data_IF_625134370056
#
_entry.id   IF_625134370056
#
_cell.length_a   1.000
_cell.length_b   1.000
_cell.length_c   1.000
_cell.angle_alpha   90.00
_cell.angle_beta   90.00
_cell.angle_gamma   90.00
#
_symmetry.space_group_name_H-M   'P 1'
#
loop_
_entity.id
_entity.type
_entity.pdbx_description
1 polymer ?
#
# COMPACT_ATOMS: atom_id res chain seq x y z
N UNK A 1 2.45 -35.54 0.62
CA UNK A 1 2.12 -34.69 0.18
C UNK A 1 2.42 -33.12 1.42
N UNK A 2 1.66 -33.13 2.24
CA UNK A 2 2.33 -32.11 2.89
C UNK A 2 3.59 -31.59 3.30
N UNK A 3 4.49 -32.41 3.89
CA UNK A 3 6.12 -32.29 3.42
C UNK A 3 6.56 -31.87 2.26
N UNK A 4 6.32 -32.47 1.33
CA UNK A 4 6.46 -31.96 -0.24
C UNK A 4 6.12 -30.70 -0.78
N UNK A 5 4.80 -30.24 -0.76
CA UNK A 5 4.12 -29.02 -0.81
C UNK A 5 4.96 -27.93 0.26
N UNK A 6 5.29 -28.20 1.46
CA UNK A 6 5.97 -27.60 2.62
C UNK A 6 7.27 -27.00 2.08
N UNK A 7 8.08 -28.55 1.38
CA UNK A 7 9.47 -28.49 1.19
C UNK A 7 9.70 -27.47 -0.80
N UNK A 8 8.18 -27.47 -1.15
CA UNK A 8 8.59 -27.08 -2.46
C UNK A 8 8.32 -25.56 -2.43
N UNK A 9 7.69 -24.99 -1.51
CA UNK A 9 7.10 -23.47 -0.92
C UNK A 9 8.50 -23.06 -0.48
N UNK A 10 8.93 -23.50 0.25
CA UNK A 10 10.24 -22.87 1.15
C UNK A 10 11.30 -22.82 0.20
N UNK A 11 11.22 -23.93 -0.64
CA UNK A 11 12.33 -23.53 -2.05
C UNK A 11 12.18 -22.48 -2.91
N UNK A 12 11.02 -21.92 -2.82
CA UNK A 12 10.25 -20.77 -3.81
C UNK A 12 9.99 -21.64 -5.36
N UNK A 13 9.94 -23.09 -5.09
CA UNK A 13 9.46 -23.58 -6.70
C UNK A 13 7.86 -23.59 -7.05
N UNK A 14 7.59 -22.25 -7.26
CA UNK A 14 6.09 -22.18 -7.44
C UNK A 14 5.46 -22.89 -8.50
N UNK A 15 6.59 -23.27 -9.58
CA UNK A 15 5.91 -23.70 -10.99
C UNK A 15 5.88 -25.35 -10.70
N UNK A 16 6.76 -25.66 -9.92
CA UNK A 16 6.70 -27.43 -9.70
C UNK A 16 5.40 -27.34 -8.58
N UNK A 17 5.37 -26.47 -7.84
CA UNK A 17 4.07 -26.60 -6.74
C UNK A 17 2.73 -26.30 -7.41
N UNK A 18 2.63 -25.48 -8.49
CA UNK A 18 1.30 -25.16 -9.34
C UNK A 18 1.58 -26.37 -10.41
N UNK A 19 2.24 -27.07 -10.72
CA UNK A 19 2.02 -28.18 -11.22
C UNK A 19 1.80 -29.34 -10.35
N UNK A 20 1.60 -29.68 -9.33
CA UNK A 20 0.74 -30.49 -8.29
C UNK A 20 -0.80 -30.12 -8.73
N UNK A 21 -1.32 -29.36 -8.93
CA UNK A 21 -2.83 -28.78 -8.99
C UNK A 21 -3.01 -29.45 -10.24
N UNK A 22 -2.58 -29.68 -11.05
CA UNK A 22 -2.83 -30.66 -12.15
C UNK A 22 -2.74 -32.33 -12.68
N UNK A 23 -1.61 -32.58 -11.81
CA UNK A 23 -0.67 -34.12 -11.39
C UNK A 23 -2.26 -34.72 -10.25
N UNK A 24 -2.20 -34.26 -9.09
CA UNK A 24 -2.71 -34.50 -8.07
C UNK A 24 -4.11 -33.62 -7.54
N UNK A 25 -4.77 -33.15 -8.63
CA UNK A 25 -5.97 -32.39 -8.24
C UNK A 25 -7.19 -33.29 -7.51
N UNK A 26 -7.44 -34.29 -7.41
CA UNK A 26 -8.51 -35.21 -6.18
C UNK A 26 -7.40 -35.39 -5.06
N UNK A 27 -6.33 -35.25 -4.74
CA UNK A 27 -5.68 -35.38 -3.61
C UNK A 27 -5.81 -34.30 -3.11
N UNK A 28 -5.10 -33.00 -3.71
CA UNK A 28 -5.20 -31.54 -3.14
C UNK A 28 -6.93 -31.13 -2.62
N UNK A 29 -8.01 -31.92 -3.76
CA UNK A 29 -9.08 -31.27 -2.98
C UNK A 29 -9.48 -32.20 -1.66
N UNK A 30 -8.99 -33.43 -1.41
CA UNK A 30 -9.38 -33.92 -0.39
C UNK A 30 -8.13 -33.72 0.81
N UNK A 31 -7.07 -32.95 0.64
CA UNK A 31 -5.89 -32.71 1.35
C UNK A 31 -7.22 -31.51 2.50
N UNK A 32 -5.88 -31.48 3.59
CA UNK A 32 -6.24 -30.20 4.78
C UNK A 32 -6.17 -28.54 4.19
N UNK A 33 -6.98 -27.87 4.01
CA UNK A 33 -6.69 -26.33 3.86
C UNK A 33 -5.58 -26.03 3.84
N UNK A 34 -4.28 -25.96 4.80
CA UNK A 34 -3.08 -25.39 4.37
C UNK A 34 -2.41 -25.96 3.32
N UNK A 35 -2.55 -27.35 3.01
CA UNK A 35 -2.04 -27.80 1.60
C UNK A 35 -2.38 -27.14 0.24
N UNK A 36 -3.91 -27.06 0.01
CA UNK A 36 -4.63 -26.56 -0.84
C UNK A 36 -4.25 -24.94 -0.76
N UNK A 37 -4.37 -24.02 -0.03
CA UNK A 37 -3.84 -22.65 -0.11
C UNK A 37 -2.51 -22.77 -0.47
N UNK A 38 -1.52 -23.35 0.33
CA UNK A 38 -0.31 -23.16 -0.32
C UNK A 38 -0.10 -23.21 -2.03
N UNK A 39 -0.69 -23.70 -2.27
CA UNK A 39 -1.04 -24.52 -4.07
C UNK A 39 -1.75 -23.41 -4.69
N UNK A 40 -2.90 -22.95 -3.92
CA UNK A 40 -3.08 -21.33 -5.03
C UNK A 40 -2.65 -20.55 -4.27
N UNK A 41 -1.54 -20.24 -3.87
CA UNK A 41 -0.91 -18.93 -3.90
C UNK A 41 0.53 -19.10 -4.96
N UNK A 42 0.64 -20.54 -5.01
CA UNK A 42 1.77 -20.93 -5.90
C UNK A 42 0.92 -21.02 -7.87
N UNK A 43 -0.38 -20.50 -7.66
CA UNK A 43 -1.38 -20.46 -8.73
C UNK A 43 -1.48 -19.42 -9.04
N UNK A 44 -1.56 -18.33 -7.91
CA UNK A 44 -1.16 -16.87 -8.16
C UNK A 44 0.07 -16.37 -8.93
N UNK A 45 1.30 -16.87 -8.00
CA UNK A 45 2.86 -16.54 -8.68
C UNK A 45 2.79 -16.98 -9.74
N UNK A 46 2.04 -17.92 -10.13
CA UNK A 46 2.45 -18.97 -11.72
C UNK A 46 1.24 -17.95 -12.77
N UNK A 47 0.16 -17.02 -12.39
CA UNK A 47 -0.46 -16.32 -13.54
C UNK A 47 -2.06 -17.11 -13.60
N UNK A 48 -2.28 -18.32 -12.56
CA UNK A 48 -3.39 -19.20 -12.58
C UNK A 48 -4.26 -19.00 -11.53
N UNK A 49 -4.90 -17.23 -11.48
CA UNK A 49 -5.62 -16.59 -10.65
C UNK A 49 -6.56 -17.45 -11.04
N UNK A 50 -8.03 -17.47 -11.47
CA UNK A 50 -8.66 -18.51 -11.98
C UNK A 50 -8.75 -19.79 -10.70
N UNK A 51 -8.36 -20.43 -11.09
CA UNK A 51 -7.63 -21.97 -10.31
C UNK A 51 -7.35 -21.39 -8.77
N UNK A 52 -6.19 -20.44 -8.47
CA UNK A 52 -6.33 -20.13 -7.35
C UNK A 52 -7.63 -19.87 -6.58
N UNK A 53 -8.58 -18.48 -7.14
CA UNK A 53 -9.80 -18.11 -6.71
C UNK A 53 -10.47 -19.52 -6.27
N UNK A 54 -10.67 -21.29 -6.87
CA UNK A 54 -11.67 -22.49 -6.84
C UNK A 54 -10.90 -22.63 -5.46
N UNK A 55 -9.52 -22.46 -5.61
CA UNK A 55 -9.11 -23.38 -3.94
C UNK A 55 -9.44 -23.22 -2.90
N UNK A 56 -8.66 -21.38 -3.09
CA UNK A 56 -9.57 -20.79 -1.97
C UNK A 56 -10.90 -20.70 -1.40
N UNK A 57 -12.02 -20.65 -2.39
CA UNK A 57 -13.28 -20.77 -2.21
C UNK A 57 -14.03 -21.90 -1.83
N UNK A 58 -13.08 -22.59 -2.12
CA UNK A 58 -13.44 -24.39 -1.57
C UNK A 58 -13.09 -24.51 -0.20
N UNK A 59 -11.66 -24.10 -0.11
CA UNK A 59 -11.31 -24.40 1.30
C UNK A 59 -11.96 -24.06 2.28
N UNK A 60 -12.37 -22.25 2.23
CA UNK A 60 -13.00 -22.09 2.84
C UNK A 60 -14.55 -22.04 2.87
N UNK A 61 -15.23 -23.01 1.86
CA UNK A 61 -16.19 -23.15 2.68
C UNK A 61 -16.12 -24.56 2.42
N UNK A 62 -15.39 -25.40 2.68
CA UNK A 62 -15.43 -26.66 3.34
C UNK A 62 -16.46 -27.06 4.78
N UNK A 63 -17.38 -27.85 4.61
CA UNK A 63 -18.20 -28.06 5.87
C UNK A 63 -17.49 -28.32 6.81
N UNK A 64 -16.69 -29.06 7.23
CA UNK A 64 -15.86 -29.14 8.50
C UNK A 64 -14.62 -27.89 8.84
N UNK A 65 -14.77 -26.41 8.11
CA UNK A 65 -13.68 -25.63 8.43
C UNK A 65 -14.47 -24.98 9.85
N UNK A 66 -13.47 -24.70 10.33
CA UNK A 66 -13.26 -23.60 11.42
C UNK A 66 -13.55 -22.30 11.30
N UNK A 67 -13.77 -21.19 11.98
CA UNK A 67 -13.91 -19.98 12.18
C UNK A 67 -12.06 -19.82 12.01
N UNK A 68 -11.19 -20.27 12.95
CA UNK A 68 -9.97 -19.77 12.68
C UNK A 68 -9.20 -20.01 11.29
N UNK A 69 -9.24 -21.30 10.65
CA UNK A 69 -9.13 -21.64 9.39
C UNK A 69 -9.57 -20.70 8.06
N UNK A 70 -11.18 -20.81 8.48
CA UNK A 70 -11.38 -19.83 7.56
C UNK A 70 -11.38 -18.04 7.22
N UNK A 71 -10.54 -17.37 8.48
CA UNK A 71 -9.82 -16.28 9.08
C UNK A 71 -8.52 -16.37 8.15
N UNK A 72 -7.55 -17.49 8.43
CA UNK A 72 -6.45 -17.86 8.04
C UNK A 72 -6.03 -18.09 6.42
N UNK A 73 -6.80 -18.70 5.71
CA UNK A 73 -7.46 -18.40 4.70
C UNK A 73 -7.23 -17.09 3.66
N UNK A 74 -8.64 -16.61 4.38
CA UNK A 74 -9.06 -15.00 3.92
C UNK A 74 -7.77 -14.31 4.14
N UNK A 75 -7.07 -14.43 5.54
CA UNK A 75 -5.76 -13.62 5.80
C UNK A 75 -4.36 -14.00 4.66
N UNK A 76 -4.30 -14.77 3.77
CA UNK A 76 -3.63 -15.69 2.78
C UNK A 76 -3.67 -15.08 1.24
N UNK A 77 -5.48 -15.01 1.45
CA UNK A 77 -5.61 -14.67 0.26
C UNK A 77 -5.30 -13.42 -0.17
N UNK A 78 -5.74 -12.16 0.93
CA UNK A 78 -5.68 -10.88 0.94
C UNK A 78 -4.40 -10.25 0.12
N UNK A 79 -3.48 -10.53 0.07
CA UNK A 79 -2.34 -9.60 -0.60
C UNK A 79 -2.11 -10.32 -2.09
N UNK A 80 -2.83 -11.57 -2.19
CA UNK A 80 -2.66 -12.16 -3.15
C UNK A 80 -4.04 -11.93 -4.58
N UNK A 81 -5.80 -10.94 -3.99
CA UNK A 81 -6.28 -11.78 -5.25
C UNK A 81 -6.74 -10.34 -4.93
N UNK A 82 -7.54 -9.89 -5.92
CA UNK A 82 -8.56 -8.54 -6.32
C UNK A 82 -9.37 -8.57 -4.91
N UNK A 83 -9.75 -7.26 -4.66
CA UNK A 83 -10.39 -7.21 -3.41
C UNK A 83 -11.93 -7.37 -4.16
N UNK A 84 -12.28 -7.22 -5.34
CA UNK A 84 -13.54 -7.65 -5.68
C UNK A 84 -14.15 -9.47 -5.35
N UNK A 85 -12.99 -9.96 -5.01
CA UNK A 85 -13.01 -11.43 -5.05
C UNK A 85 -12.82 -11.80 -3.43
N UNK A 86 -11.98 -10.94 -2.91
CA UNK A 86 -12.25 -11.33 -1.46
C UNK A 86 -13.57 -11.25 -0.94
N UNK A 87 -14.32 -9.95 -1.84
CA UNK A 87 -15.64 -9.92 -1.13
C UNK A 87 -16.69 -11.05 -1.46
N UNK A 88 -16.43 -11.36 -2.57
CA UNK A 88 -17.02 -12.95 -2.86
C UNK A 88 -16.64 -14.06 -2.05
N UNK A 89 -15.35 -14.29 -1.83
CA UNK A 89 -15.53 -15.34 -0.43
C UNK A 89 -15.42 -14.50 1.03
N UNK A 90 -16.00 -13.64 1.27
CA UNK A 90 -16.50 -13.22 2.45
C UNK A 90 -17.42 -13.76 2.49
N UNK A 91 -18.38 -13.40 1.29
CA UNK A 91 -20.43 -13.43 1.18
C UNK A 91 -20.31 -15.12 1.75
N UNK A 92 -19.09 -15.78 1.26
CA UNK A 92 -19.54 -17.32 1.02
C UNK A 92 -19.35 -17.79 2.89
N UNK A 93 -19.40 -17.12 3.56
CA UNK A 93 -18.70 -17.49 5.15
C UNK A 93 -19.45 -16.72 6.10
N UNK A 94 -19.34 -16.93 6.93
CA UNK A 94 -20.27 -16.89 8.55
C UNK A 94 -19.97 -15.33 8.48
N UNK A 95 -20.70 -14.48 8.52
CA UNK A 95 -20.51 -13.01 9.05
C UNK A 95 -19.51 -12.78 10.48
N UNK A 96 -20.02 -13.73 11.18
CA UNK A 96 -19.58 -13.62 12.41
C UNK A 96 -17.96 -14.42 12.78
N UNK A 97 -17.46 -14.86 11.64
CA UNK A 97 -15.82 -15.05 11.51
C UNK A 97 -15.25 -14.20 10.76
N UNK A 98 -15.67 -12.84 10.58
CA UNK A 98 -14.79 -11.36 9.48
C UNK A 98 -14.80 -10.86 10.68
N UNK A 99 -15.51 -10.91 11.85
CA UNK A 99 -15.25 -9.80 12.90
C UNK A 99 -13.78 -9.79 13.81
N UNK A 100 -13.09 -10.67 13.11
CA UNK A 100 -11.55 -10.19 13.93
C UNK A 100 -10.64 -10.17 12.80
N UNK A 101 -10.68 -10.13 11.93
CA UNK A 101 -10.12 -9.53 10.82
C UNK A 101 -10.67 -8.93 10.18
N UNK A 102 -11.52 -7.84 10.69
CA UNK A 102 -12.29 -6.64 10.36
C UNK A 102 -11.42 -5.66 9.51
N UNK A 103 -10.45 -5.05 10.70
CA UNK A 103 -9.56 -4.46 10.11
C UNK A 103 -8.64 -4.42 9.03
N UNK A 104 -8.35 -6.00 8.97
CA UNK A 104 -7.26 -6.25 7.44
C UNK A 104 -7.99 -6.00 6.66
N UNK A 105 -9.24 -6.50 6.08
CA UNK A 105 -10.59 -6.02 5.47
C UNK A 105 -10.58 -4.85 5.33
N UNK A 106 -10.81 -3.93 5.41
CA UNK A 106 -10.46 -2.67 5.66
C UNK A 106 -9.48 -1.88 4.93
N UNK A 107 -8.21 -2.56 5.47
CA UNK A 107 -7.20 -2.51 5.22
C UNK A 107 -6.67 -2.72 3.76
N UNK A 108 -6.72 -3.48 3.29
CA UNK A 108 -6.99 -4.31 2.18
C UNK A 108 -7.62 -3.03 1.57
N UNK A 109 -8.79 -3.33 1.37
CA UNK A 109 -10.11 -2.14 0.72
C UNK A 109 -9.57 -0.42 0.27
N UNK A 110 -8.98 0.13 1.80
CA UNK A 110 -7.96 1.16 1.24
C UNK A 110 -7.10 1.14 0.42
N UNK A 111 -6.22 -0.05 0.74
CA UNK A 111 -4.86 -0.34 -0.36
C UNK A 111 -5.43 -0.52 -1.76
N UNK A 112 -6.64 -1.83 -2.48
CA UNK A 112 -7.28 -1.43 -3.63
C UNK A 112 -7.57 -0.28 -4.40
N UNK A 113 -8.47 0.61 -3.64
CA UNK A 113 -8.93 1.76 -3.68
C UNK A 113 -7.77 2.88 -4.21
N UNK A 114 -6.57 2.82 -3.53
CA UNK A 114 -5.09 3.10 -3.67
C UNK A 114 -5.13 3.03 -4.93
N UNK A 115 -4.26 1.54 -5.41
CA UNK A 115 -4.06 0.69 -6.64
C UNK A 115 -5.36 1.14 -8.01
N UNK A 116 -6.36 1.86 -7.63
CA UNK A 116 -7.64 2.77 -8.38
C UNK A 116 -8.15 0.73 -9.11
N UNK A 117 -8.64 -0.19 -8.46
CA UNK A 117 -9.28 -1.01 -8.62
C UNK A 117 -11.09 -0.25 -8.68
N UNK A 118 -11.81 -0.81 -9.04
CA UNK A 118 -13.09 -0.56 -9.88
C UNK A 118 -13.99 -0.82 -8.31
N UNK A 119 -15.32 -0.21 -7.89
CA UNK A 119 -16.31 -0.46 -6.91
C UNK A 119 -15.62 -0.40 -5.90
N UNK A 120 -14.38 -0.14 -5.25
CA UNK A 120 -13.80 -0.40 -3.64
C UNK A 120 -14.14 0.59 -3.29
N UNK A 121 -15.68 1.08 -3.18
CA UNK A 121 -16.05 1.97 -2.13
C UNK A 121 -15.98 1.42 -0.66
N UNK A 122 -15.45 2.37 -0.14
CA UNK A 122 -15.18 2.85 1.44
C UNK A 122 -16.25 3.00 2.13
N UNK A 123 -17.40 2.37 3.01
CA UNK A 123 -18.29 2.73 3.79
C UNK A 123 -17.75 3.92 5.00
N UNK A 124 -18.19 4.54 5.51
CA UNK A 124 -17.82 5.68 6.18
C UNK A 124 -17.69 5.39 7.97
N UNK A 125 -18.46 3.98 7.84
CA UNK A 125 -18.41 3.33 9.43
C UNK A 125 -17.46 2.17 10.02
N UNK A 126 -16.67 2.13 7.92
CA UNK A 126 -15.31 1.51 8.13
C UNK A 126 -14.00 2.07 8.01
N UNK A 127 -13.91 3.09 7.61
CA UNK A 127 -13.16 4.66 7.39
C UNK A 127 -12.81 4.68 8.82
N UNK A 128 -13.91 5.42 9.30
CA UNK A 128 -13.80 5.37 11.11
C UNK A 128 -13.42 4.51 12.02
N UNK A 129 -13.79 3.16 11.46
CA UNK A 129 -12.73 2.30 12.84
C UNK A 129 -11.50 2.17 12.17
N UNK A 130 -11.41 2.35 10.91
CA UNK A 130 -9.64 1.86 10.57
C UNK A 130 -9.00 3.29 10.86
N UNK A 131 -9.51 4.42 11.11
CA UNK A 131 -8.96 5.68 11.63
C UNK A 131 -8.83 5.65 13.03
N UNK A 132 -9.63 5.31 13.94
CA UNK A 132 -9.43 4.55 15.00
C UNK A 132 -8.29 3.79 15.40
N UNK A 133 -8.13 2.86 14.86
CA UNK A 133 -6.97 1.76 14.63
C UNK A 133 -5.89 2.30 14.55
N UNK A 134 -5.58 3.47 13.47
CA UNK A 134 -4.62 3.89 12.74
C UNK A 134 -4.21 5.03 14.08
N UNK A 135 -4.88 5.28 14.47
CA UNK A 135 -4.69 6.38 16.10
C UNK A 135 -4.10 5.96 16.92
N UNK A 136 -4.52 4.66 17.28
CA UNK A 136 -3.44 3.99 18.64
C UNK A 136 -2.09 3.08 17.77
N UNK A 137 -2.35 2.62 16.73
CA UNK A 137 -1.76 1.94 15.89
C UNK A 137 -0.49 2.89 15.60
N UNK A 138 1.52 2.24 16.64
CA UNK A 138 2.30 2.74 16.54
C UNK A 138 2.90 2.66 15.29
N UNK A 139 2.79 1.74 14.02
CA UNK A 139 3.37 1.81 12.68
C UNK A 139 2.69 2.86 11.97
N UNK A 140 3.54 3.42 11.46
CA UNK A 140 3.46 4.82 10.88
C UNK A 140 2.74 4.86 9.39
N UNK A 141 2.86 3.44 8.78
CA UNK A 141 2.16 3.03 7.61
C UNK A 141 0.49 2.97 8.03
N UNK A 142 0.32 2.81 8.68
CA UNK A 142 -1.30 2.78 9.23
C UNK A 142 -1.97 4.19 9.39
N UNK A 143 -1.41 5.38 10.00
CA UNK A 143 -1.97 6.71 9.68
C UNK A 143 -1.37 6.96 7.90
N UNK A 144 -0.38 6.60 7.38
CA UNK A 144 0.15 6.94 6.15
C UNK A 144 -1.23 6.19 4.99
N UNK A 145 -1.63 4.94 5.33
CA UNK A 145 -2.66 4.58 4.57
C UNK A 145 -3.92 5.45 4.73
N UNK A 146 -4.18 5.94 5.65
CA UNK A 146 -5.25 7.47 5.96
C UNK A 146 -4.92 8.42 5.20
N UNK A 147 -3.73 8.67 5.33
CA UNK A 147 -3.05 10.11 5.07
C UNK A 147 -3.57 10.03 3.44
N UNK A 148 -3.15 8.88 2.80
CA UNK A 148 -3.01 9.00 1.47
C UNK A 148 -4.55 8.90 0.63
N UNK A 149 -5.14 8.13 1.50
CA UNK A 149 -6.68 8.11 0.84
C UNK A 149 -7.76 9.26 1.01
N UNK A 150 -7.22 9.87 1.88
CA UNK A 150 -7.90 11.11 2.44
C UNK A 150 -7.17 12.07 1.13
N UNK A 151 -5.83 12.20 1.00
CA UNK A 151 -5.13 12.48 -0.55
C UNK A 151 -5.83 12.67 -1.74
N UNK A 152 -6.21 11.03 -1.92
CA UNK A 152 -6.57 10.96 -3.05
C UNK A 152 -8.07 11.51 -3.31
N UNK A 153 -9.18 11.64 -2.58
CA UNK A 153 -10.67 11.93 -2.13
C UNK A 153 -10.37 13.68 -2.12
N UNK A 154 -8.91 14.51 -2.04
CA UNK A 154 -8.91 15.78 -2.19
C UNK A 154 -8.98 16.09 -0.71
N UNK A 155 -9.36 15.96 0.33
CA UNK A 155 -9.84 15.62 1.74
C UNK A 155 -7.79 16.02 2.46
N UNK A 156 -7.57 17.56 1.52
CA UNK A 156 -5.87 17.68 1.96
C UNK A 156 -5.87 18.45 3.44
N UNK A 157 -7.05 18.61 4.66
CA UNK A 157 -6.58 18.87 5.95
C UNK A 157 -6.82 17.55 6.49
N UNK A 158 -7.37 16.89 6.14
CA UNK A 158 -7.20 15.60 6.82
C UNK A 158 -5.72 14.61 6.15
N UNK A 159 -5.52 14.56 4.89
CA UNK A 159 -4.38 14.36 4.67
C UNK A 159 -3.45 14.47 5.59
N UNK A 160 -3.07 16.00 5.45
CA UNK A 160 -2.16 16.90 6.40
C UNK A 160 -1.52 16.41 7.64
N UNK A 161 -2.82 16.13 8.27
CA UNK A 161 -2.62 15.70 9.69
C UNK A 161 -2.25 14.37 9.91
N UNK A 162 -3.16 13.64 8.88
CA UNK A 162 -2.39 11.90 9.07
C UNK A 162 -1.12 11.86 8.59
N UNK A 163 -0.35 12.54 7.98
CA UNK A 163 0.69 12.33 7.30
C UNK A 163 2.06 12.66 8.35
N UNK A 164 1.50 14.07 9.11
CA UNK A 164 2.47 14.54 9.96
C UNK A 164 2.25 13.73 11.38
N UNK A 165 1.47 13.01 11.06
CA UNK A 165 1.06 11.47 12.26
C UNK A 165 2.22 10.89 11.89
N UNK A 166 2.12 10.35 10.68
CA UNK A 166 3.21 9.41 9.86
C UNK A 166 4.57 9.27 10.16
N UNK A 167 4.99 10.75 9.83
CA UNK A 167 6.22 11.40 9.78
C UNK A 167 6.92 11.23 11.65
N UNK A 168 5.67 11.69 12.12
CA UNK A 168 6.30 11.75 13.63
C UNK A 168 6.19 10.47 14.38
N UNK A 169 5.74 9.18 13.58
CA UNK A 169 5.92 7.95 13.95
C UNK A 169 7.38 7.40 13.37
N UNK A 170 8.06 7.97 13.15
CA UNK A 170 9.18 7.78 11.91
C UNK A 170 8.89 6.78 10.76
N UNK A 171 7.63 7.44 9.89
CA UNK A 171 7.38 7.19 8.44
C UNK A 171 8.45 7.58 7.62
N UNK A 172 8.36 6.85 6.59
CA UNK A 172 9.53 7.10 5.61
C UNK A 172 9.91 8.02 4.42
N UNK A 173 10.56 8.34 3.22
CA UNK A 173 11.26 9.53 2.48
C UNK A 173 9.83 9.15 1.86
N UNK A 174 9.08 8.06 1.45
CA UNK A 174 7.82 8.35 0.79
C UNK A 174 6.53 8.68 1.57
N UNK A 175 6.53 8.83 3.32
CA UNK A 175 5.32 9.49 4.04
C UNK A 175 5.41 10.35 3.81
N UNK A 176 6.89 10.93 3.66
CA UNK A 176 7.65 12.57 3.71
C UNK A 176 7.36 13.07 2.43
N UNK A 177 7.17 12.61 1.21
CA UNK A 177 6.97 12.62 -0.01
C UNK A 177 5.35 13.02 -0.10
N UNK A 178 4.81 12.54 0.76
CA UNK A 178 2.99 12.59 0.60
C UNK A 178 2.82 13.88 1.59
N UNK A 179 3.47 13.90 2.61
CA UNK A 179 3.44 15.32 3.33
C UNK A 179 3.41 16.58 2.06
N UNK A 180 4.88 16.44 1.99
CA UNK A 180 5.63 17.76 0.84
C UNK A 180 4.44 18.04 0.07
N UNK A 181 3.95 17.23 -0.77
CA UNK A 181 2.60 17.56 -1.94
C UNK A 181 1.34 17.51 -0.98
N UNK A 182 0.95 17.16 -0.10
CA UNK A 182 0.19 17.68 0.55
C UNK A 182 0.05 19.28 0.94
N UNK A 183 1.12 19.75 1.40
CA UNK A 183 1.90 21.06 1.91
C UNK A 183 1.54 21.63 0.34
N UNK A 184 2.22 21.34 -0.75
CA UNK A 184 1.72 21.94 -1.91
C UNK A 184 0.42 22.45 -2.62
N UNK A 185 -0.48 21.26 -2.51
CA UNK A 185 -1.93 21.42 -2.86
C UNK A 185 -2.35 22.66 -1.87
N UNK A 186 -2.30 22.71 -0.59
CA UNK A 186 -2.59 24.00 0.18
C UNK A 186 -1.55 25.02 0.08
N UNK A 187 -0.84 25.24 -0.35
CA UNK A 187 -0.38 26.31 -0.54
C UNK A 187 0.86 26.60 0.42
N UNK A 188 1.31 25.44 1.05
CA UNK A 188 2.03 25.85 2.09
C UNK A 188 3.78 25.16 1.42
N UNK A 189 4.00 26.20 0.44
CA UNK A 189 5.19 26.42 -0.29
C UNK A 189 6.35 25.79 0.63
N UNK A 190 6.88 26.87 1.21
CA UNK A 190 8.09 26.59 2.06
C UNK A 190 8.27 25.33 3.22
N UNK A 191 7.13 25.24 3.59
CA UNK A 191 7.03 24.10 4.11
C UNK A 191 6.96 22.51 3.44
N UNK A 192 6.64 22.64 2.79
CA UNK A 192 6.57 21.87 1.54
C UNK A 192 8.29 21.73 1.21
N UNK A 193 8.93 22.65 0.37
CA UNK A 193 10.46 22.31 0.23
C UNK A 193 10.99 22.06 1.27
N UNK A 194 11.03 22.77 2.44
CA UNK A 194 11.49 21.88 3.83
C UNK A 194 11.58 20.48 4.05
N UNK A 195 10.43 19.93 3.94
CA UNK A 195 10.33 18.57 4.18
C UNK A 195 10.60 18.23 3.21
N UNK A 196 10.49 17.97 1.63
CA UNK A 196 11.14 17.46 0.43
C UNK A 196 12.72 17.78 0.40
N UNK A 197 12.97 18.64 0.93
CA UNK A 197 14.54 18.98 1.22
C UNK A 197 15.43 17.86 2.53
N UNK A 198 14.33 18.02 3.71
CA UNK A 198 15.08 16.99 4.58
C UNK A 198 14.73 15.67 3.81
N UNK A 199 14.25 15.25 3.31
CA UNK A 199 13.52 13.41 2.59
C UNK A 199 14.60 13.46 1.75
N UNK A 200 15.35 14.11 0.83
CA UNK A 200 15.92 13.91 -0.28
C UNK A 200 16.62 12.87 -0.74
N UNK A 201 17.85 12.40 0.54
CA UNK A 201 18.48 11.39 0.25
C UNK A 201 18.30 10.24 0.01
N UNK A 202 17.26 9.61 0.71
CA UNK A 202 16.67 8.46 0.71
C UNK A 202 15.47 8.27 -0.01
N UNK A 203 15.25 9.40 -0.90
CA UNK A 203 13.95 9.42 -2.41
C UNK A 203 14.02 10.83 -3.18
N UNK A 204 14.81 9.71 -4.37
CA UNK A 204 14.95 11.07 -5.34
C UNK A 204 14.08 12.00 -5.74
N UNK A 205 12.57 11.07 -5.74
CA UNK A 205 11.50 12.10 -5.73
C UNK A 205 11.38 13.22 -4.75
N UNK A 206 11.74 12.90 -3.38
CA UNK A 206 12.07 14.49 -2.72
C UNK A 206 13.11 15.49 -3.23
N UNK A 207 14.11 15.05 -3.57
CA UNK A 207 15.16 16.11 -4.03
C UNK A 207 14.59 16.57 -5.74
N UNK A 208 14.18 15.95 -6.54
CA UNK A 208 13.35 16.35 -7.75
C UNK A 208 12.29 17.09 -7.28
N UNK A 209 11.53 17.38 -6.13
CA UNK A 209 9.95 18.34 -6.13
C UNK A 209 10.63 19.03 -4.81
N UNK A 210 11.99 19.10 -4.59
CA UNK A 210 12.66 20.49 -3.99
C UNK A 210 13.17 21.55 -4.78
N UNK A 211 13.84 20.81 -6.01
CA UNK A 211 14.28 21.69 -6.99
C UNK A 211 13.16 22.33 -7.67
N UNK A 212 12.09 21.73 -7.98
CA UNK A 212 10.60 21.62 -8.96
C UNK A 212 10.49 23.05 -7.97
N UNK A 213 9.85 23.20 -6.90
CA UNK A 213 9.21 24.23 -5.93
C UNK A 213 10.26 25.54 -6.21
N UNK A 214 11.41 25.59 -5.79
CA UNK A 214 12.24 26.74 -5.87
C UNK A 214 12.59 27.66 -7.46
N UNK A 215 12.74 26.32 -8.35
CA UNK A 215 12.73 26.61 -9.49
C UNK A 215 11.44 27.25 -10.18
N UNK A 216 10.11 27.03 -9.44
CA UNK A 216 8.85 27.72 -10.30
C UNK A 216 8.38 29.21 -9.03
N UNK A 217 9.31 29.03 -7.85
CA UNK A 217 9.24 30.21 -7.32
C UNK A 217 10.11 31.58 -7.83
N UNK A 218 11.66 31.29 -8.59
CA UNK A 218 12.65 31.97 -8.75
C UNK A 218 12.19 32.23 -10.34
N UNK A 219 11.11 31.61 -11.17
CA UNK A 219 10.72 31.77 -12.36
C UNK A 219 9.36 32.54 -12.57
N UNK A 220 9.06 33.21 -11.20
CA UNK A 220 7.93 33.91 -11.45
C UNK A 220 8.38 35.50 -11.92
N UNK A 221 7.18 36.14 -12.89
CA UNK A 221 7.46 37.26 -13.47
C UNK A 221 7.72 38.61 -11.99
N UNK A 222 7.27 38.27 -10.96
CA UNK A 222 8.14 39.19 -9.80
C UNK A 222 7.93 37.61 -8.87
N UNK A 223 9.53 37.35 -8.74
CA UNK A 223 9.80 36.30 -7.64
C UNK A 223 9.84 36.75 -6.19
N UNK A 224 9.51 36.08 -5.28
CA UNK A 224 9.37 36.53 -4.01
C UNK A 224 10.71 36.34 -3.38
N UNK A 225 10.85 36.95 -2.10
CA UNK A 225 12.68 37.12 -1.83
C UNK A 225 12.50 35.55 -1.15
N UNK A 226 13.89 35.25 -1.18
CA UNK A 226 14.12 33.60 -1.39
C UNK A 226 15.47 34.39 -0.19
N UNK A 227 15.30 33.29 1.01
CA UNK A 227 16.25 33.51 1.81
C UNK A 227 17.95 32.94 1.20
N UNK A 228 19.38 33.54 1.38
CA UNK A 228 20.28 33.10 0.91
C UNK A 228 20.75 31.71 0.77
N UNK A 229 20.53 31.20 2.25
CA UNK A 229 20.49 29.54 2.51
C UNK A 229 19.73 28.53 1.49
N UNK A 230 18.73 29.14 1.11
CA UNK A 230 17.85 28.31 0.05
C UNK A 230 18.25 28.63 -0.83
N UNK A 231 18.75 29.51 -1.46
CA UNK A 231 19.41 29.42 -2.78
C UNK A 231 20.75 28.92 -2.92
N UNK A 232 21.23 28.76 -1.79
CA UNK A 232 22.33 28.14 -1.37
C UNK A 232 22.03 26.45 -1.56
N UNK A 233 21.03 26.06 -1.03
CA UNK A 233 20.94 24.68 -0.69
C UNK A 233 20.40 24.37 -2.21
N UNK A 234 19.78 25.32 -2.82
CA UNK A 234 19.57 25.17 -4.54
C UNK A 234 20.14 24.82 -5.54
N UNK A 235 21.46 25.82 -5.47
CA UNK A 235 22.54 25.69 -6.41
C UNK A 235 23.31 24.29 -6.01
N UNK A 236 23.74 24.05 -4.87
CA UNK A 236 23.94 22.63 -4.83
C UNK A 236 23.38 21.66 -5.31
N UNK A 237 22.02 21.18 -5.18
CA UNK A 237 21.67 20.18 -5.26
C UNK A 237 21.14 20.28 -7.10
N UNK A 238 21.37 21.33 -7.20
CA UNK A 238 21.04 21.35 -9.07
C UNK A 238 22.45 21.02 -9.77
N UNK A 239 23.48 21.50 -9.19
CA UNK A 239 25.02 21.06 -9.29
C UNK A 239 24.80 19.58 -9.07
N UNK A 240 24.45 18.87 -8.17
CA UNK A 240 25.08 17.58 -7.65
C UNK A 240 23.61 16.32 -8.71
N UNK A 241 22.67 17.38 -9.05
CA UNK A 241 21.70 16.52 -9.90
C UNK A 241 21.75 16.64 -11.79
N UNK A 242 22.87 17.39 -11.69
CA UNK A 242 23.00 17.73 -13.53
C UNK A 242 21.70 18.45 -13.84
N UNK A 243 21.04 19.59 -13.04
CA UNK A 243 19.77 19.62 -13.82
C UNK A 243 19.79 21.27 -14.49
N UNK A 244 19.30 20.68 -15.97
CA UNK A 244 19.31 21.64 -16.97
C UNK A 244 18.41 23.07 -16.49
N UNK A 245 17.15 22.95 -16.00
CA UNK A 245 15.85 23.64 -15.63
C UNK A 245 16.33 23.97 -14.09
N UNK A 246 17.07 23.48 -13.27
CA UNK A 246 17.59 23.88 -12.05
C UNK A 246 18.68 25.56 -12.32
N UNK A 247 19.79 24.97 -13.28
CA UNK A 247 20.63 26.07 -13.54
C UNK A 247 19.91 27.28 -14.35
N UNK A 248 18.93 26.94 -15.27
CA UNK A 248 18.42 27.61 -15.90
C UNK A 248 17.78 28.99 -14.96
N UNK A 249 17.50 28.47 -13.88
CA UNK A 249 16.20 29.54 -12.34
C UNK A 249 17.42 30.12 -12.14
N UNK A 250 18.73 29.81 -12.04
CA UNK A 250 19.84 30.58 -11.43
C UNK A 250 20.60 31.64 -11.86
N UNK A 251 19.85 31.94 -13.79
CA UNK A 251 20.58 33.03 -14.45
C UNK A 251 19.80 33.85 -14.33
#
# INVERSE_FOLDING_TARGET
>A
MRDEVRALAKAGRWSDLAGLADRRRPEIEAAEAEVAWSIAEALVRTDRVPEAIALFSRGLAAPRASADERRAGLLRALPLLPMAEIDRLCAAIPGGDLASIRIDLIRARLSAVLHGEAGQAVAPADLAAFQAYAEAAPDPNQAALVARYAFKRSDLPEALSWFKRAVARGGDAMVAHGLAHTLLRIGLRREAEDVAYAWREPLVNNALLFIDILERDLTRAVPPAIEPERLRRYAEMTAATASGEGAQALA
#
